data_IF_079145600687
#
_entry.id   IF_079145600687
#
_cell.length_a   1.000
_cell.length_b   1.000
_cell.length_c   1.000
_cell.angle_alpha   90.00
_cell.angle_beta   90.00
_cell.angle_gamma   90.00
#
_symmetry.space_group_name_H-M   'P 1'
#
loop_
_entity.id
_entity.type
_entity.pdbx_description
1 polymer ?
#
# COMPACT_ATOMS: atom_id res chain seq x y z
N UNK A 1 -6.12 -18.98 4.34
CA UNK A 1 -6.02 -17.87 3.47
C UNK A 1 -6.00 -16.86 4.81
N UNK A 2 -7.23 -16.28 4.80
CA UNK A 2 -8.24 -15.08 5.55
C UNK A 2 -7.42 -15.03 6.56
N UNK A 3 -6.92 -15.84 7.61
CA UNK A 3 -6.54 -15.79 8.91
C UNK A 3 -5.33 -15.34 8.72
N UNK A 4 -4.56 -15.82 7.74
CA UNK A 4 -2.98 -15.13 7.59
C UNK A 4 -3.10 -13.88 6.94
N UNK A 5 -4.19 -13.36 6.26
CA UNK A 5 -4.32 -12.01 5.53
C UNK A 5 -4.46 -10.89 6.64
N UNK A 6 -5.75 -11.56 7.80
CA UNK A 6 -5.95 -11.08 9.17
C UNK A 6 -4.84 -10.71 10.16
N UNK A 7 -4.11 -11.34 9.92
CA UNK A 7 -2.68 -11.51 11.06
C UNK A 7 -1.99 -10.61 10.13
N UNK A 8 -1.54 -10.42 9.05
CA UNK A 8 0.11 -9.64 8.66
C UNK A 8 -1.30 -8.23 8.17
N UNK A 9 -2.60 -8.43 8.34
CA UNK A 9 -3.26 -6.63 8.32
C UNK A 9 -3.02 -6.07 9.92
N UNK A 10 -3.09 -6.97 10.99
CA UNK A 10 -3.05 -6.65 12.75
C UNK A 10 -1.53 -6.68 12.39
N UNK A 11 -0.65 -6.99 12.02
CA UNK A 11 0.83 -7.06 12.19
C UNK A 11 0.85 -5.13 11.89
N UNK A 12 0.76 -4.91 10.56
CA UNK A 12 0.45 -3.49 9.57
C UNK A 12 0.16 -2.26 11.28
N UNK A 13 -1.08 -2.25 11.29
CA UNK A 13 -2.01 -1.70 12.29
C UNK A 13 -0.89 -1.27 13.37
N UNK A 14 -0.56 -2.51 14.23
CA UNK A 14 0.41 -2.39 15.66
C UNK A 14 1.84 -1.83 15.12
N UNK A 15 2.50 -2.15 14.30
CA UNK A 15 3.57 -1.22 14.03
C UNK A 15 3.79 -0.33 13.50
N UNK A 16 2.78 0.11 12.93
CA UNK A 16 2.71 1.28 11.42
C UNK A 16 1.48 2.40 11.73
N UNK A 17 -0.03 2.12 12.64
CA UNK A 17 -0.84 2.98 12.45
C UNK A 17 -0.84 3.67 13.83
N UNK A 18 -0.13 4.80 13.72
CA UNK A 18 -0.07 5.68 15.32
C UNK A 18 -0.43 7.02 14.84
N UNK A 19 -1.77 7.77 14.30
CA UNK A 19 -1.79 8.92 14.42
C UNK A 19 -1.90 9.89 15.72
N UNK A 20 -1.10 11.15 15.83
CA UNK A 20 -0.89 11.45 14.01
C UNK A 20 0.49 11.53 13.94
N UNK A 21 1.29 10.69 13.96
CA UNK A 21 2.26 10.28 14.16
C UNK A 21 2.55 9.77 12.33
N UNK A 22 1.48 8.92 11.71
CA UNK A 22 1.43 8.39 10.42
C UNK A 22 -0.11 8.54 10.35
N UNK A 23 -0.40 8.14 9.22
CA UNK A 23 -2.04 7.97 8.45
C UNK A 23 -2.11 7.06 9.47
N UNK A 24 -3.91 7.30 9.36
CA UNK A 24 -4.96 6.59 10.12
C UNK A 24 -5.44 5.54 9.48
N UNK A 25 -4.81 4.87 8.34
CA UNK A 25 -4.51 3.98 7.80
C UNK A 25 -3.61 3.28 7.17
N UNK A 26 -3.70 1.59 7.08
CA UNK A 26 -2.27 1.54 6.66
C UNK A 26 -2.63 0.40 5.16
N UNK A 27 -1.51 0.36 4.50
CA UNK A 27 -1.69 -0.85 3.27
C UNK A 27 -1.22 -2.19 3.34
N UNK A 28 -2.24 -3.11 3.18
CA UNK A 28 -1.62 -4.47 2.87
C UNK A 28 -1.54 -5.09 1.42
N UNK A 29 0.10 -5.04 0.85
CA UNK A 29 0.16 -5.38 -0.39
C UNK A 29 0.23 -6.45 -0.66
N UNK A 30 -0.63 -6.90 -2.05
CA UNK A 30 -0.72 -8.37 -2.05
C UNK A 30 0.69 -8.70 -3.76
N UNK A 31 1.18 -8.95 -3.64
CA UNK A 31 2.29 -9.17 -4.97
C UNK A 31 1.43 -9.39 -6.25
N UNK A 32 0.47 -10.28 -6.64
CA UNK A 32 -0.45 -10.29 -7.74
C UNK A 32 -1.72 -9.82 -7.20
N UNK A 33 -2.17 -9.61 -8.63
CA UNK A 33 -3.63 -9.29 -8.92
C UNK A 33 -4.34 -10.91 -8.63
N UNK A 34 -3.89 -12.03 -8.94
CA UNK A 34 -4.77 -13.21 -8.59
C UNK A 34 -4.87 -13.39 -7.04
N UNK A 35 -3.67 -12.96 -6.35
CA UNK A 35 -4.09 -12.88 -4.85
C UNK A 35 -4.98 -11.68 -4.19
N UNK A 36 -4.85 -10.61 -4.82
CA UNK A 36 -5.73 -9.74 -4.00
C UNK A 36 -7.00 -10.27 -4.80
N UNK A 37 -7.32 -10.45 -5.99
CA UNK A 37 -8.69 -10.91 -6.35
C UNK A 37 -9.31 -12.03 -5.43
N UNK A 38 -8.77 -12.95 -4.90
CA UNK A 38 -8.92 -14.12 -4.36
C UNK A 38 -9.22 -13.67 -3.13
N UNK A 39 -8.71 -12.96 -1.96
CA UNK A 39 -8.97 -11.84 -0.76
C UNK A 39 -10.39 -11.39 -1.01
N UNK A 40 -10.14 -10.55 -2.49
CA UNK A 40 -12.03 -9.99 -2.63
C UNK A 40 -12.60 -10.94 -2.83
N UNK A 41 -12.86 -12.03 -3.20
CA UNK A 41 -14.03 -13.52 -3.28
C UNK A 41 -14.20 -13.74 -1.67
N UNK A 42 -13.17 -13.56 -0.54
CA UNK A 42 -13.79 -13.93 0.47
C UNK A 42 -15.11 -13.03 1.01
N UNK A 43 -15.87 -13.41 1.18
CA UNK A 43 -16.96 -12.42 2.14
C UNK A 43 -16.56 -12.03 3.48
N UNK A 44 -16.99 -10.61 3.48
CA UNK A 44 -17.10 -9.83 4.88
C UNK A 44 -15.52 -9.79 5.30
N UNK A 45 -14.24 -10.15 4.18
CA UNK A 45 -13.03 -9.81 4.70
C UNK A 45 -12.49 -8.52 4.62
N UNK A 46 -13.07 -7.79 3.85
CA UNK A 46 -12.76 -6.12 3.41
C UNK A 46 -13.50 -5.18 4.86
N UNK A 47 -14.62 -5.78 5.10
CA UNK A 47 -15.09 -4.71 6.30
C UNK A 47 -14.27 -4.92 7.62
N UNK A 48 -14.29 -6.08 7.40
CA UNK A 48 -13.06 -6.73 8.65
C UNK A 48 -11.97 -6.26 8.75
N UNK A 49 -11.23 -6.03 8.07
CA UNK A 49 -9.89 -5.71 7.58
C UNK A 49 -9.64 -3.96 8.06
N UNK A 50 -10.84 -3.23 7.05
CA UNK A 50 -11.21 -1.87 7.58
C UNK A 50 -11.50 -1.71 9.01
N UNK A 51 -12.58 -2.37 9.36
CA UNK A 51 -12.86 -2.42 10.93
C UNK A 51 -12.21 -2.15 12.05
N UNK A 52 -11.17 -3.43 11.91
CA UNK A 52 -10.65 -4.15 13.02
C UNK A 52 -9.34 -3.84 13.05
N UNK A 53 -8.77 -3.27 11.95
CA UNK A 53 -6.83 -2.76 11.54
C UNK A 53 -6.88 -1.58 11.16
N UNK A 54 -8.27 -0.86 9.99
CA UNK A 54 -7.88 0.14 9.49
C UNK A 54 -6.80 -0.01 8.65
N UNK A 55 -6.80 -1.12 8.08
CA UNK A 55 -5.64 -1.86 6.76
C UNK A 55 -6.74 -1.91 5.31
N UNK A 56 -6.33 -1.35 4.25
CA UNK A 56 -6.91 -1.40 3.19
C UNK A 56 -6.14 -1.92 2.01
N UNK A 57 -6.46 -3.33 1.75
CA UNK A 57 -5.85 -4.41 0.96
C UNK A 57 -5.72 -4.08 -0.69
N UNK A 58 -4.64 -3.99 -1.64
CA UNK A 58 -4.05 -3.82 -2.53
C UNK A 58 -3.37 -4.57 -3.38
N UNK A 59 -3.67 -4.13 -4.37
CA UNK A 59 -2.56 -5.16 -5.47
C UNK A 59 -2.09 -3.94 -6.31
N UNK A 60 -1.01 -4.79 -7.34
CA UNK A 60 0.10 -3.96 -7.79
C UNK A 60 -0.60 -2.61 -8.77
N UNK A 61 -1.91 -2.48 -9.11
CA UNK A 61 -2.70 -1.72 -9.88
C UNK A 61 -3.20 -0.91 -9.18
N UNK A 62 -4.12 -1.35 -7.88
CA UNK A 62 -4.81 -0.45 -7.33
C UNK A 62 -3.56 0.34 -6.31
N UNK A 63 -2.39 -0.35 -6.30
CA UNK A 63 -1.57 0.68 -5.19
C UNK A 63 -0.98 1.53 -6.28
N UNK A 64 -0.75 1.39 -7.14
CA UNK A 64 0.09 2.47 -8.49
C UNK A 64 -1.26 3.61 -8.96
N UNK A 65 -2.84 3.10 -8.60
CA UNK A 65 -3.64 4.31 -8.90
C UNK A 65 -3.94 5.02 -7.66
N UNK A 66 -3.49 4.47 -6.25
CA UNK A 66 -3.28 5.02 -4.89
C UNK A 66 -2.22 5.93 -4.92
N UNK A 67 -1.16 5.57 -5.49
CA UNK A 67 -0.03 6.79 -5.32
C UNK A 67 -0.35 8.00 -6.86
N UNK A 68 -1.06 7.42 -7.80
CA UNK A 68 -1.24 8.99 -9.06
C UNK A 68 -1.91 9.70 -8.32
N UNK A 69 -3.20 8.98 -7.32
CA UNK A 69 -3.81 10.10 -6.83
C UNK A 69 -3.38 10.92 -5.47
N UNK A 70 -2.44 10.10 -4.90
CA UNK A 70 -1.80 10.93 -3.82
C UNK A 70 -0.78 12.04 -4.34
N UNK A 71 0.17 11.68 -5.52
CA UNK A 71 0.88 12.41 -5.77
C UNK A 71 0.23 13.65 -6.54
N UNK A 72 -1.27 13.79 -7.00
CA UNK A 72 -1.42 14.80 -8.01
C UNK A 72 -2.30 15.53 -6.57
N UNK A 73 -2.61 14.94 -5.10
CA UNK A 73 -3.10 15.66 -3.92
C UNK A 73 -1.48 16.13 -3.45
N UNK A 74 -0.57 15.51 -3.56
CA UNK A 74 0.48 16.64 -2.85
C UNK A 74 1.23 17.74 -3.81
N UNK A 75 1.16 17.47 -5.26
CA UNK A 75 0.98 19.06 -6.58
C UNK A 75 0.23 19.35 -5.96
N UNK A 76 -0.70 19.41 -6.12
CA UNK A 76 -2.14 20.65 -5.23
C UNK A 76 -1.30 21.21 -4.74
N UNK A 77 -1.46 20.61 -3.40
CA UNK A 77 -1.36 21.31 -2.21
C UNK A 77 0.33 21.74 -2.18
N UNK A 78 1.25 21.52 -2.97
CA UNK A 78 2.33 22.04 -3.30
C UNK A 78 2.10 23.24 -4.02
N UNK A 79 1.45 23.58 -5.09
CA UNK A 79 0.95 24.48 -5.89
C UNK A 79 0.21 25.88 -4.70
N UNK A 80 -0.49 24.88 -4.01
CA UNK A 80 -1.42 26.41 -2.80
C UNK A 80 0.53 26.62 -2.07
N UNK A 81 1.10 25.66 -1.44
CA UNK A 81 1.82 26.19 -0.70
C UNK A 81 3.35 26.55 -0.90
N UNK A 82 3.95 27.58 -1.58
CA UNK A 82 4.72 27.90 -1.94
C UNK A 82 5.57 27.92 -1.23
N UNK A 83 6.33 26.44 -0.64
CA UNK A 83 7.47 26.69 0.17
C UNK A 83 8.03 25.20 0.04
N UNK A 84 9.36 25.00 -0.41
CA UNK A 84 10.55 24.07 -1.01
C UNK A 84 10.85 22.75 -0.44
N UNK A 85 10.04 22.59 1.23
CA UNK A 85 9.88 21.74 1.82
C UNK A 85 9.24 20.18 1.52
N UNK A 86 8.32 20.62 0.91
CA UNK A 86 7.41 19.09 0.41
C UNK A 86 8.17 18.48 -1.09
N UNK A 87 8.76 18.94 -1.51
CA UNK A 87 9.71 18.04 -2.64
C UNK A 87 10.76 17.49 -2.35
N UNK A 88 11.29 17.59 -1.16
CA UNK A 88 12.48 16.49 -0.10
C UNK A 88 11.48 15.47 0.49
N UNK A 89 10.55 15.52 0.99
CA UNK A 89 9.90 14.12 1.24
C UNK A 89 9.09 13.64 0.58
N UNK A 90 8.55 14.12 -0.92
CA UNK A 90 8.27 13.88 -2.18
C UNK A 90 9.14 12.94 -2.62
N UNK A 91 10.26 13.59 -2.91
CA UNK A 91 11.41 12.87 -3.33
C UNK A 91 11.80 10.99 -2.64
N UNK A 92 12.07 11.45 -1.79
CA UNK A 92 12.38 10.67 -0.92
C UNK A 92 11.54 8.95 -1.03
N UNK A 93 10.33 9.47 -0.76
CA UNK A 93 8.95 8.34 -1.03
C UNK A 93 9.11 7.56 -2.26
N UNK A 94 9.61 8.61 -3.94
CA UNK A 94 9.25 8.46 -4.87
C UNK A 94 10.77 7.38 -5.16
N UNK A 95 11.96 7.29 -4.70
CA UNK A 95 13.21 6.70 -4.31
C UNK A 95 12.83 5.59 -3.51
N UNK A 96 12.33 5.31 -2.44
CA UNK A 96 12.00 4.37 -1.92
C UNK A 96 11.17 3.28 -2.76
N UNK A 97 9.99 4.04 -3.76
CA UNK A 97 9.27 3.07 -4.31
C UNK A 97 9.74 2.49 -5.36
N UNK A 98 10.42 3.36 -5.89
CA UNK A 98 11.60 2.59 -7.17
C UNK A 98 12.21 1.41 -6.72
N UNK A 99 12.61 1.34 -5.67
CA UNK A 99 13.68 0.24 -5.27
C UNK A 99 12.56 -1.16 -5.10
N UNK A 100 11.16 -0.73 -4.23
CA UNK A 100 10.60 -1.31 -3.82
C UNK A 100 9.59 -2.67 -5.48
N UNK A 101 9.58 -1.60 -6.38
CA UNK A 101 9.49 -1.97 -7.53
C UNK A 101 10.28 -2.76 -8.47
N UNK A 102 11.35 -2.55 -8.27
CA UNK A 102 12.65 -3.68 -8.44
C UNK A 102 12.45 -4.99 -7.72
N UNK A 103 12.49 -4.81 -6.04
CA UNK A 103 12.18 -5.96 -5.69
C UNK A 103 10.99 -6.76 -6.12
N UNK A 104 9.69 -6.49 -6.13
CA UNK A 104 8.48 -7.15 -6.70
C UNK A 104 8.64 -7.46 -8.07
N UNK A 105 9.27 -6.94 -9.10
CA UNK A 105 9.69 -7.41 -10.54
C UNK A 105 10.07 -9.40 -10.15
N UNK A 106 11.71 -8.71 -9.33
CA UNK A 106 12.49 -10.11 -9.13
C UNK A 106 11.19 -10.96 -8.11
N UNK A 107 10.40 -10.74 -7.56
CA UNK A 107 9.46 -11.76 -6.99
C UNK A 107 8.96 -12.20 -7.89
N UNK A 108 8.45 -11.73 -8.74
CA UNK A 108 7.41 -12.05 -9.69
C UNK A 108 7.82 -12.83 -10.60
N UNK A 109 9.31 -12.82 -11.35
CA UNK A 109 10.22 -13.28 -12.20
C UNK A 109 10.60 -14.94 -11.40
N UNK A 110 10.51 -14.90 -10.11
CA UNK A 110 10.80 -16.37 -9.46
C UNK A 110 9.82 -17.35 -9.40
N UNK A 111 8.52 -16.29 -9.12
CA UNK A 111 7.10 -17.03 -9.16
C UNK A 111 6.75 -17.47 -10.27
N UNK A 112 7.65 -16.70 -11.66
CA UNK A 112 6.90 -17.54 -12.54
C UNK A 112 8.06 -19.20 -12.62
N UNK A 113 9.16 -18.57 -12.45
CA UNK A 113 9.88 -19.94 -12.88
C UNK A 113 9.94 -21.26 -11.74
N UNK A 114 8.86 -20.92 -11.02
CA UNK A 114 8.81 -21.75 -9.46
C UNK A 114 7.49 -22.64 -10.24
N UNK A 115 6.87 -22.05 -11.42
CA UNK A 115 5.87 -22.87 -11.93
C UNK A 115 5.51 -24.33 -13.47
#
# INVERSE_FOLDING_TARGET
>A
MEARVLGEARSIRDKYVNPPQTTDFGILFLPSEALYAEVLRTPGIIEKLQRETRVVVAGPTSLAAILNSLQMGFRTLAVQKRSSEVWKTLGAVKNQFSIFSGLLDKVSDKLQQAS
#
